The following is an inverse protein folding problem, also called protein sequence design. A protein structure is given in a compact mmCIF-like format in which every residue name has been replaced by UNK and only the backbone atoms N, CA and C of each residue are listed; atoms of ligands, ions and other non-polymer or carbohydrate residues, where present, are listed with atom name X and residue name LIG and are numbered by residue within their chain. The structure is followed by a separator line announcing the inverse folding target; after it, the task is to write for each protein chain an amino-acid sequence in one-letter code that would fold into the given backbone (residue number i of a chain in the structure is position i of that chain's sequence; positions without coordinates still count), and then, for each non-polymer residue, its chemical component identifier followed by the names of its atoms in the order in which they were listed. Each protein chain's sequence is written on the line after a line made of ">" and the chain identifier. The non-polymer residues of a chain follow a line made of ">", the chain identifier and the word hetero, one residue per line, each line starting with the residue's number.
data_IF_809972394006
#
_entry.id   IF_809972394006
#
_cell.length_a   1.000
_cell.length_b   1.000
_cell.length_c   1.000
_cell.angle_alpha   90.00
_cell.angle_beta   90.00
_cell.angle_gamma   90.00
#
_symmetry.space_group_name_H-M   'P 1'
#
loop_
_entity.id
_entity.type
_entity.pdbx_description
1 polymer ?
#
# COMPACT_ATOMS: atom_id res chain seq x y z
N UNK A 1 20.24 15.90 11.33
CA UNK A 1 21.23 16.44 10.74
C UNK A 1 21.89 15.55 9.87
N UNK A 2 21.80 15.56 8.50
CA UNK A 2 22.23 14.77 7.93
C UNK A 2 23.93 15.53 7.73
N UNK A 3 25.01 14.69 8.28
CA UNK A 3 26.08 14.76 8.03
C UNK A 3 26.89 14.58 6.98
N UNK A 4 26.24 14.26 5.30
CA UNK A 4 26.47 13.70 4.17
C UNK A 4 26.55 14.89 3.31
N UNK A 5 28.23 14.73 2.59
CA UNK A 5 27.35 15.63 1.21
C UNK A 5 26.01 15.17 0.12
N UNK A 6 25.38 16.34 -0.24
CA UNK A 6 24.10 15.63 -0.88
C UNK A 6 24.91 15.78 -1.96
N UNK A 7 24.73 14.32 -2.92
CA UNK A 7 25.01 14.22 -4.47
C UNK A 7 24.39 15.47 -5.37
N UNK A 8 25.53 15.40 -6.59
CA UNK A 8 24.65 16.24 -7.76
C UNK A 8 23.41 15.41 -8.46
N UNK A 9 22.62 16.51 -8.76
CA UNK A 9 21.04 15.30 -9.43
C UNK A 9 19.96 15.77 -7.99
N UNK A 10 20.40 16.08 -7.06
CA UNK A 10 19.76 15.85 -5.60
C UNK A 10 18.14 16.94 -5.92
N UNK A 11 17.24 16.42 -5.82
CA UNK A 11 16.42 18.09 -5.89
C UNK A 11 16.20 18.73 -4.27
N UNK A 12 15.93 19.86 -4.57
CA UNK A 12 15.65 20.40 -3.21
C UNK A 12 14.24 20.94 -3.27
N UNK A 13 12.88 21.17 -1.92
CA UNK A 13 12.00 21.49 -2.03
C UNK A 13 11.98 22.56 -0.46
N UNK A 14 10.94 23.47 -0.64
CA UNK A 14 10.90 23.75 0.68
C UNK A 14 10.24 25.09 -0.21
N UNK A 15 9.54 26.18 1.43
CA UNK A 15 8.67 27.19 0.96
C UNK A 15 9.63 28.07 0.06
N UNK A 16 9.16 28.97 -0.72
CA UNK A 16 10.01 29.90 -1.47
C UNK A 16 11.36 29.43 -2.80
N UNK A 17 11.58 27.86 -3.06
CA UNK A 17 12.53 27.05 -3.41
C UNK A 17 11.75 26.71 -5.10
N UNK A 18 12.09 27.29 -6.18
CA UNK A 18 11.29 27.56 -7.65
C UNK A 18 11.50 25.34 -7.75
N UNK A 19 10.56 24.98 -8.48
CA UNK A 19 10.51 23.63 -8.83
C UNK A 19 11.28 23.58 -9.96
N UNK A 20 11.75 22.08 -9.55
CA UNK A 20 12.72 21.72 -10.21
C UNK A 20 13.97 21.74 -9.93
N UNK A 21 14.52 22.81 -8.70
CA UNK A 21 15.57 23.07 -8.32
C UNK A 21 16.35 22.03 -8.07
N UNK A 22 17.52 21.29 -8.49
CA UNK A 22 18.50 20.17 -8.14
C UNK A 22 20.09 21.11 -8.21
N UNK A 23 20.91 20.27 -7.23
CA UNK A 23 22.33 20.58 -6.96
C UNK A 23 22.96 20.17 -8.37
N UNK A 24 23.31 21.32 -9.17
CA UNK A 24 24.34 21.42 -10.01
C UNK A 24 25.99 21.10 -9.94
N UNK A 25 26.60 21.44 -8.71
CA UNK A 25 27.43 20.40 -8.14
C UNK A 25 27.94 20.07 -6.87
N UNK A 26 28.33 19.51 -7.07
CA UNK A 26 28.64 18.40 -5.17
C UNK A 26 28.84 19.98 -4.14
N UNK A 27 28.43 19.39 -3.44
CA UNK A 27 28.88 20.36 -1.67
C UNK A 27 30.06 20.25 -1.41
N UNK A 28 30.78 21.83 -1.31
CA UNK A 28 32.09 21.63 -0.99
C UNK A 28 32.14 22.48 0.82
N UNK A 29 32.93 21.83 1.12
CA UNK A 29 32.69 21.87 2.69
C UNK A 29 33.11 23.16 3.29
N UNK A 30 32.55 24.09 4.10
CA UNK A 30 32.66 25.62 3.92
C UNK A 30 33.79 25.74 5.33
N UNK A 31 33.74 24.36 6.53
CA UNK A 31 34.37 24.45 7.54
C UNK A 31 34.58 23.30 7.99
N UNK A 32 35.73 22.52 8.00
CA UNK A 32 36.04 21.24 8.79
C UNK A 32 35.87 21.16 9.75
N UNK A 33 35.79 21.98 11.41
CA UNK A 33 36.12 22.47 11.92
C UNK A 33 35.08 22.77 13.12
N UNK A 34 33.70 22.87 12.27
CA UNK A 34 32.27 23.00 13.31
C UNK A 34 31.52 21.59 12.92
N UNK A 35 30.56 21.44 13.92
CA UNK A 35 30.03 20.84 14.14
C UNK A 35 28.25 21.63 14.48
N UNK A 36 27.31 21.67 13.37
CA UNK A 36 27.38 20.64 12.17
C UNK A 36 28.70 21.21 11.01
N UNK A 37 28.98 20.02 10.31
CA UNK A 37 29.32 20.45 9.22
C UNK A 37 28.28 21.37 8.17
N UNK A 38 29.22 22.43 7.58
CA UNK A 38 28.46 23.14 6.33
C UNK A 38 29.33 23.09 5.16
N UNK A 39 28.12 22.70 4.18
CA UNK A 39 28.42 22.56 2.74
C UNK A 39 27.51 23.77 1.88
N UNK A 40 28.25 24.25 1.23
CA UNK A 40 27.99 24.54 -0.52
C UNK A 40 27.91 24.76 -1.59
N UNK A 41 26.66 24.42 -1.98
CA UNK A 41 26.00 23.90 -3.14
C UNK A 41 25.84 24.85 -4.40
N UNK A 42 25.89 24.69 -5.29
CA UNK A 42 25.69 25.47 -6.97
C UNK A 42 24.27 24.22 -7.27
N UNK A 43 23.47 25.26 -7.41
CA UNK A 43 22.02 25.36 -7.75
C UNK A 43 21.85 25.12 -9.46
N UNK A 44 21.09 24.76 -10.18
CA UNK A 44 20.93 24.46 -11.28
C UNK A 44 20.06 25.69 -11.72
N UNK A 45 19.12 26.14 -11.45
CA UNK A 45 18.39 27.67 -11.29
C UNK A 45 18.81 28.39 -9.91
N UNK A 46 19.35 30.10 -10.54
CA UNK A 46 19.56 30.96 -9.88
C UNK A 46 18.21 31.11 -8.79
N UNK A 47 18.60 31.56 -7.77
CA UNK A 47 17.42 31.85 -6.99
C UNK A 47 17.90 32.66 -5.85
N UNK A 48 16.83 33.49 -5.12
CA UNK A 48 17.63 33.80 -4.14
C UNK A 48 16.20 33.23 -2.71
N UNK A 49 16.91 32.75 -1.87
CA UNK A 49 16.21 32.37 -0.59
C UNK A 49 16.47 32.64 1.02
N UNK A 50 15.53 32.97 1.54
CA UNK A 50 15.46 33.64 2.88
C UNK A 50 16.53 32.61 3.69
N UNK A 51 17.36 32.61 4.96
CA UNK A 51 17.38 31.63 5.17
C UNK A 51 16.61 30.77 6.20
N UNK A 52 16.57 29.28 5.40
CA UNK A 52 15.61 28.53 5.92
C UNK A 52 16.52 26.94 5.86
N UNK A 53 15.82 26.05 6.42
CA UNK A 53 16.27 24.79 6.51
C UNK A 53 15.33 24.12 4.69
N UNK A 54 16.42 23.79 3.85
CA UNK A 54 15.91 22.89 2.96
C UNK A 54 15.81 21.38 3.11
N UNK A 55 14.66 21.17 2.20
CA UNK A 55 14.57 19.49 2.48
C UNK A 55 15.26 18.68 1.42
N UNK A 56 16.32 17.84 1.36
CA UNK A 56 15.85 16.90 0.19
C UNK A 56 14.64 16.24 -0.39
N UNK A 57 14.53 16.52 -1.66
CA UNK A 57 13.40 15.27 -1.95
C UNK A 57 13.87 14.17 -2.97
N UNK A 58 12.96 13.40 -2.80
CA UNK A 58 13.82 12.10 -3.78
C UNK A 58 13.18 12.15 -5.09
N UNK A 59 13.36 11.27 -5.81
CA UNK A 59 13.19 11.28 -7.20
C UNK A 59 12.10 11.04 -7.21
N UNK A 60 11.12 10.01 -6.66
CA UNK A 60 9.98 9.62 -6.50
C UNK A 60 8.83 10.67 -6.71
N UNK A 61 9.42 11.57 -5.62
CA UNK A 61 8.30 12.92 -5.02
C UNK A 61 8.54 13.99 -6.41
N UNK A 62 9.32 14.24 -7.43
CA UNK A 62 8.84 14.42 -8.40
C UNK A 62 7.99 13.95 -9.30
N UNK A 63 7.90 12.79 -9.35
CA UNK A 63 6.78 12.21 -10.65
C UNK A 63 5.39 12.78 -10.26
N UNK A 64 5.37 13.06 -8.79
CA UNK A 64 4.19 13.14 -8.25
C UNK A 64 3.65 14.66 -8.50
N UNK A 65 4.94 15.35 -8.71
CA UNK A 65 4.61 17.31 -8.33
C UNK A 65 4.63 17.84 -9.74
N UNK A 66 4.71 16.62 -11.12
CA UNK A 66 4.74 16.94 -12.35
C UNK A 66 3.28 17.31 -12.69
N UNK A 67 3.34 18.46 -13.56
CA UNK A 67 1.67 19.45 -13.61
C UNK A 67 1.47 18.81 -14.98
N UNK A 68 2.25 17.64 -15.80
CA UNK A 68 1.34 17.17 -17.25
C UNK A 68 0.33 16.16 -16.66
N UNK A 69 -0.91 16.43 -17.19
CA UNK A 69 -2.15 15.81 -16.73
C UNK A 69 -2.36 14.47 -16.85
N UNK A 70 -1.39 13.67 -18.12
CA UNK A 70 -1.32 12.50 -18.18
C UNK A 70 -0.88 11.78 -17.47
N UNK A 71 0.68 12.17 -16.73
CA UNK A 71 1.24 11.51 -15.90
C UNK A 71 0.59 11.43 -14.62
N UNK A 72 -0.42 12.75 -14.03
CA UNK A 72 -1.32 12.22 -13.02
C UNK A 72 -2.50 11.68 -12.84
N UNK A 73 -3.05 11.34 -14.44
CA UNK A 73 -4.49 10.46 -14.42
C UNK A 73 -3.65 8.65 -14.75
N UNK A 74 -2.08 8.68 -15.12
CA UNK A 74 -1.66 7.35 -15.39
C UNK A 74 -1.46 7.12 -13.88
N UNK A 75 -0.71 7.61 -12.92
CA UNK A 75 -0.08 7.55 -11.14
C UNK A 75 -1.69 7.36 -11.15
N UNK A 76 -2.84 7.96 -11.02
CA UNK A 76 -4.10 8.30 -10.59
C UNK A 76 -4.01 6.07 -10.70
N UNK A 77 -4.49 6.14 -11.51
CA UNK A 77 -5.20 5.21 -11.84
C UNK A 77 -4.15 3.99 -11.64
N UNK A 78 -2.32 3.96 -11.47
CA UNK A 78 -1.87 2.97 -10.74
C UNK A 78 -2.31 2.64 -9.69
N UNK A 79 -2.65 3.31 -8.45
CA UNK A 79 -2.91 3.86 -7.46
C UNK A 79 -4.22 2.99 -7.10
N UNK A 80 -5.04 3.23 -7.84
CA UNK A 80 -6.44 3.21 -8.03
C UNK A 80 -6.64 1.73 -8.55
N UNK A 81 -5.95 0.79 -9.30
CA UNK A 81 -6.04 -0.35 -9.52
C UNK A 81 -5.18 -1.56 -8.42
N UNK A 82 -3.66 -0.57 -7.96
CA UNK A 82 -3.23 -1.32 -6.98
C UNK A 82 -3.91 -1.63 -6.08
N UNK A 83 -4.81 -1.04 -5.31
CA UNK A 83 -5.63 -0.97 -4.50
C UNK A 83 -7.22 -2.00 -4.59
N UNK A 84 -7.05 -1.93 -5.99
CA UNK A 84 -8.37 -2.78 -6.37
C UNK A 84 -8.06 -4.11 -6.49
N UNK A 85 -6.77 -4.63 -7.12
CA UNK A 85 -5.93 -5.49 -6.94
C UNK A 85 -5.63 -6.49 -5.18
N UNK A 86 -5.32 -5.32 -4.69
CA UNK A 86 -4.68 -6.05 -3.22
C UNK A 86 -6.27 -6.25 -2.38
N UNK A 87 -7.18 -5.68 -2.92
CA UNK A 87 -8.07 -6.12 -2.01
C UNK A 87 -8.61 -7.10 -2.59
N UNK A 88 -8.68 -7.81 -3.39
CA UNK A 88 -8.68 -9.05 -3.92
C UNK A 88 -8.14 -10.46 -2.62
N UNK A 89 -7.67 -9.64 -1.90
CA UNK A 89 -6.77 -10.79 -0.74
C UNK A 89 -5.98 -11.87 -1.18
N UNK A 90 -5.00 -11.60 -1.33
CA UNK A 90 -3.61 -12.73 -1.96
C UNK A 90 -3.07 -12.99 -0.29
N UNK A 91 -2.46 -14.31 -0.40
CA UNK A 91 -1.45 -14.60 0.43
C UNK A 91 -0.71 -13.46 1.07
N UNK A 92 0.01 -12.58 0.14
CA UNK A 92 1.23 -12.35 0.61
C UNK A 92 0.71 -10.96 1.61
N UNK A 93 -0.66 -10.58 1.15
CA UNK A 93 -1.31 -9.36 2.30
C UNK A 93 -2.32 -9.77 2.78
N UNK A 94 -2.90 -10.79 3.12
CA UNK A 94 -3.41 -11.65 4.21
C UNK A 94 -3.12 -12.49 5.70
N UNK A 95 -3.47 -11.84 6.51
CA UNK A 95 -2.74 -12.28 7.55
C UNK A 95 -4.40 -12.83 8.34
N UNK A 96 -4.30 -14.03 9.13
CA UNK A 96 -5.22 -14.52 9.89
C UNK A 96 -5.02 -15.00 10.91
N UNK A 97 -5.88 -15.23 11.56
CA UNK A 97 -5.79 -14.64 13.49
C UNK A 97 -5.37 -13.81 14.01
N UNK A 98 -5.16 -13.12 13.52
CA UNK A 98 -4.94 -11.79 13.69
C UNK A 98 -5.57 -10.95 15.10
N UNK A 99 -4.41 -10.77 16.55
CA UNK A 99 -5.28 -10.25 17.41
C UNK A 99 -4.64 -9.10 17.99
N UNK A 100 -6.47 -8.24 18.03
CA UNK A 100 -6.37 -7.04 18.37
C UNK A 100 -7.46 -6.83 19.93
N UNK A 101 -6.24 -5.73 20.69
CA UNK A 101 -7.42 -5.45 21.88
C UNK A 101 -7.67 -3.86 21.65
N UNK A 102 -8.72 -4.13 22.18
CA UNK A 102 -9.44 -2.29 22.74
C UNK A 102 -8.63 -1.54 23.18
N UNK A 103 -8.65 -0.44 23.03
CA UNK A 103 -8.13 1.17 23.50
C UNK A 103 -8.63 0.96 25.00
N UNK A 104 -8.31 1.88 25.48
CA UNK A 104 -8.66 2.70 26.69
C UNK A 104 -9.93 2.95 26.97
N UNK A 105 -10.07 3.31 25.40
CA UNK A 105 -12.08 3.81 25.49
C UNK A 105 -12.70 2.53 25.10
N UNK A 106 -12.04 0.93 25.81
CA UNK A 106 -12.82 -0.21 24.90
C UNK A 106 -12.84 0.19 22.86
N UNK A 107 -12.55 0.89 22.37
CA UNK A 107 -12.73 0.82 21.20
C UNK A 107 -11.21 0.63 20.13
N UNK A 108 -11.77 -0.23 19.21
CA UNK A 108 -10.75 -0.65 18.44
C UNK A 108 -10.48 0.21 16.72
N UNK A 109 -9.54 0.80 16.71
CA UNK A 109 -9.12 1.66 15.67
C UNK A 109 -8.50 0.89 14.86
N UNK A 110 -8.65 1.02 13.25
CA UNK A 110 -8.20 0.13 12.57
C UNK A 110 -7.27 1.30 11.81
N UNK A 111 -6.10 1.08 11.13
CA UNK A 111 -5.35 1.99 10.14
C UNK A 111 -5.79 1.97 9.04
N UNK A 112 -5.39 3.06 8.29
CA UNK A 112 -6.15 3.28 7.16
C UNK A 112 -5.45 2.47 5.99
N UNK A 113 -4.67 1.52 6.19
CA UNK A 113 -3.66 0.68 5.13
C UNK A 113 -4.56 -0.81 5.18
N UNK A 114 -5.03 -0.68 6.15
CA UNK A 114 -6.23 -2.31 6.22
C UNK A 114 -7.27 -1.94 4.81
N UNK A 115 -7.48 -2.81 4.03
CA UNK A 115 -8.40 -2.87 3.19
C UNK A 115 -9.54 -4.00 3.11
N UNK A 116 -9.67 -4.88 4.00
CA UNK A 116 -10.26 -6.02 4.67
C UNK A 116 -10.38 -6.35 5.79
N UNK A 117 -11.18 -6.22 6.49
CA UNK A 117 -11.14 -6.99 7.99
C UNK A 117 -12.64 -7.74 8.44
N UNK A 118 -12.26 -8.79 8.79
CA UNK A 118 -13.45 -9.67 8.92
C UNK A 118 -13.23 -10.48 10.91
N UNK A 119 -13.90 -10.27 11.19
CA UNK A 119 -13.87 -11.57 12.21
C UNK A 119 -13.85 -12.84 12.23
N UNK A 120 -12.75 -13.32 12.99
CA UNK A 120 -12.60 -15.01 12.82
C UNK A 120 -13.43 -15.75 13.90
N UNK A 121 -14.60 -16.37 13.40
CA UNK A 121 -15.88 -17.41 13.94
C UNK A 121 -15.50 -18.44 14.82
N UNK A 122 -13.88 -18.82 14.25
CA UNK A 122 -13.73 -19.89 14.94
C UNK A 122 -13.17 -19.78 16.04
N UNK A 123 -13.19 -18.50 17.12
CA UNK A 123 -12.79 -18.22 18.50
C UNK A 123 -13.78 -18.06 19.25
N UNK A 124 -13.66 -18.41 20.90
CA UNK A 124 -14.97 -18.55 21.29
C UNK A 124 -14.88 -16.77 21.88
N UNK A 125 -14.31 -16.14 22.13
CA UNK A 125 -14.10 -14.48 21.66
C UNK A 125 -15.00 -13.77 21.01
N UNK A 126 -15.36 -14.15 19.80
CA UNK A 126 -16.14 -13.91 18.64
C UNK A 126 -17.80 -14.23 18.86
N UNK A 127 -17.47 -15.32 19.53
CA UNK A 127 -18.95 -16.46 19.38
C UNK A 127 -19.74 -15.28 19.61
N UNK A 128 -20.83 -15.14 18.51
CA UNK A 128 -22.09 -13.83 18.64
C UNK A 128 -21.52 -12.18 18.47
N UNK A 129 -20.37 -12.21 18.22
CA UNK A 129 -19.89 -10.96 17.52
C UNK A 129 -19.96 -10.97 15.96
N UNK A 130 -20.83 -9.69 15.42
CA UNK A 130 -20.58 -9.80 14.16
C UNK A 130 -19.97 -7.78 13.72
N UNK A 131 -18.56 -7.68 13.49
CA UNK A 131 -18.12 -6.69 13.52
C UNK A 131 -18.04 -6.01 11.62
N UNK A 132 -18.31 -5.16 11.78
CA UNK A 132 -18.18 -4.44 10.22
C UNK A 132 -16.69 -2.94 10.35
N UNK A 133 -15.97 -2.88 9.59
CA UNK A 133 -15.50 -1.51 9.41
C UNK A 133 -16.45 -0.43 9.34
N UNK A 134 -16.34 0.55 10.32
CA UNK A 134 -16.90 1.94 9.89
C UNK A 134 -16.41 3.05 10.52
N UNK A 135 -15.86 4.26 10.03
CA UNK A 135 -15.32 5.54 10.31
C UNK A 135 -14.01 5.10 10.97
N UNK A 136 -13.08 4.34 10.17
CA UNK A 136 -12.00 4.03 11.29
C UNK A 136 -11.93 2.79 12.47
N UNK A 137 -12.91 2.59 12.70
CA UNK A 137 -13.29 1.48 13.66
C UNK A 137 -13.99 0.49 13.73
N UNK A 138 -14.00 -0.47 14.54
CA UNK A 138 -14.83 -2.11 14.13
C UNK A 138 -15.68 -1.37 15.25
N UNK A 139 -16.97 -1.79 14.20
CA UNK A 139 -17.88 -1.52 14.85
C UNK A 139 -18.59 -3.36 15.02
N UNK A 140 -19.26 -3.19 16.50
CA UNK A 140 -20.22 -4.44 16.57
C UNK A 140 -21.72 -3.99 15.88
N UNK A 141 -22.35 -4.91 15.12
CA UNK A 141 -23.21 -5.18 14.29
C UNK A 141 -24.21 -5.43 15.46
N UNK A 142 -24.35 -6.52 16.21
CA UNK A 142 -25.35 -6.99 16.86
C UNK A 142 -25.71 -6.32 18.39
N UNK A 143 -24.18 -5.71 18.66
CA UNK A 143 -24.68 -4.68 19.72
C UNK A 143 -25.06 -3.25 19.45
N UNK A 144 -25.24 -2.98 18.33
CA UNK A 144 -25.22 -1.55 18.06
C UNK A 144 -24.14 -0.47 18.48
N UNK A 145 -22.81 -1.01 18.52
CA UNK A 145 -21.75 0.08 19.58
C UNK A 145 -19.92 -0.14 18.78
N UNK A 146 -19.51 1.00 19.33
CA UNK A 146 -18.47 0.94 18.74
C UNK A 146 -17.61 0.33 20.07
N UNK A 147 -18.14 -0.37 21.11
CA UNK A 147 -17.11 -0.79 22.46
C UNK A 147 -17.43 -2.06 22.34
N UNK A 148 -16.24 -2.67 22.47
CA UNK A 148 -16.31 -3.78 22.54
C UNK A 148 -15.72 -4.30 24.08
N UNK A 149 -16.09 -5.59 24.76
CA UNK A 149 -15.82 -5.35 26.15
C UNK A 149 -15.04 -7.13 25.87
N UNK A 150 -14.69 -7.38 25.25
CA UNK A 150 -13.76 -8.33 24.98
C UNK A 150 -12.49 -7.80 25.48
N UNK A 151 -11.64 -8.80 26.24
CA UNK A 151 -10.02 -8.20 26.31
C UNK A 151 -9.31 -8.04 24.87
N UNK A 152 -9.76 -8.84 23.82
CA UNK A 152 -9.06 -9.09 22.78
C UNK A 152 -10.02 -10.14 21.79
N UNK A 153 -10.16 -9.52 20.17
CA UNK A 153 -10.82 -9.97 18.93
C UNK A 153 -9.57 -10.78 18.26
N UNK A 154 -9.84 -11.48 17.79
CA UNK A 154 -9.16 -12.38 16.06
C UNK A 154 -9.63 -11.96 15.10
N UNK A 155 -8.92 -11.49 14.35
CA UNK A 155 -9.47 -11.05 13.00
C UNK A 155 -8.91 -11.61 11.71
N UNK A 156 -9.91 -11.45 10.49
CA UNK A 156 -8.86 -12.27 9.26
C UNK A 156 -8.79 -10.82 8.82
N UNK A 157 -7.23 -10.36 8.45
CA UNK A 157 -7.11 -8.70 7.77
C UNK A 157 -6.25 -9.05 6.19
N UNK A 158 -6.80 -8.07 5.77
CA UNK A 158 -6.16 -7.71 4.17
C UNK A 158 -5.67 -6.09 4.44
N UNK A 159 -3.99 -6.43 4.15
CA UNK A 159 -3.49 -5.43 4.23
C UNK A 159 -3.04 -4.62 2.57
N UNK A 160 -3.43 -3.33 2.93
CA UNK A 160 -2.67 -2.48 1.88
C UNK A 160 -1.22 -2.15 1.78
N UNK A 161 -0.05 -2.58 1.18
CA UNK A 161 1.30 -2.69 0.99
C UNK A 161 1.54 -1.42 0.18
N UNK A 162 2.86 -0.76 0.70
CA UNK A 162 3.27 -0.25 -0.84
C UNK A 162 4.08 -0.82 -1.63
N UNK A 163 4.30 -0.15 -2.88
CA UNK A 163 4.75 -0.70 -3.95
C UNK A 163 6.32 -1.27 -3.76
N UNK A 164 6.65 -1.30 -2.88
CA UNK A 164 7.99 -1.99 -2.79
C UNK A 164 7.94 -2.87 -2.27
N UNK A 165 6.59 -3.29 -1.21
CA UNK A 165 6.29 -4.57 -0.83
C UNK A 165 5.57 -5.55 -1.33
N UNK A 166 5.24 -5.48 -2.75
CA UNK A 166 4.66 -5.93 -3.32
C UNK A 166 5.50 -6.91 -3.95
N UNK A 167 4.71 -8.35 -4.31
CA UNK A 167 5.38 -9.47 -4.98
C UNK A 167 5.66 -8.65 -6.49
N UNK A 168 6.47 -9.67 -7.07
CA UNK A 168 6.67 -8.43 -8.88
C UNK A 168 5.56 -9.52 -10.20
N UNK A 169 5.49 -10.86 -9.48
CA UNK A 169 3.93 -11.08 -10.30
C UNK A 169 2.45 -10.48 -10.20
N UNK A 170 2.44 -9.89 -8.98
CA UNK A 170 1.13 -9.05 -8.74
C UNK A 170 1.72 -7.39 -9.17
N UNK A 171 2.65 -7.02 -9.23
CA UNK A 171 3.36 -5.48 -9.88
C UNK A 171 3.04 -6.08 -11.19
N UNK A 172 3.71 -6.82 -11.76
CA UNK A 172 3.35 -7.06 -13.82
C UNK A 172 1.82 -6.90 -13.78
N UNK A 173 1.19 -7.80 -13.15
CA UNK A 173 -0.25 -7.96 -13.54
C UNK A 173 -1.10 -6.28 -12.68
N UNK A 174 -0.77 -5.59 -11.89
CA UNK A 174 -1.09 -4.20 -11.82
C UNK A 174 -0.48 -3.40 -12.76
N UNK A 175 0.60 -3.48 -13.00
CA UNK A 175 1.26 -2.45 -14.62
C UNK A 175 0.15 -3.11 -14.99
N UNK A 176 -0.08 -4.15 -15.73
CA UNK A 176 -0.31 -4.21 -17.08
C UNK A 176 -1.72 -3.79 -17.12
N UNK A 177 -3.14 -4.46 -15.90
CA UNK A 177 -4.44 -3.38 -15.93
C UNK A 177 -4.51 -1.89 -15.71
N UNK A 178 -3.30 -1.58 -14.94
CA UNK A 178 -3.18 -0.05 -15.10
C UNK A 178 -3.20 0.42 -16.58
N UNK A 179 -1.92 -0.16 -17.34
CA UNK A 179 -1.36 0.20 -18.71
C UNK A 179 -2.68 0.21 -19.38
N UNK A 180 -3.88 -0.91 -19.49
CA UNK A 180 -5.36 -0.69 -20.53
C UNK A 180 -5.92 0.05 -20.28
N UNK A 181 -6.82 0.28 -18.64
CA UNK A 181 -6.91 1.20 -18.31
C UNK A 181 -6.80 2.59 -18.74
N UNK A 182 -5.46 2.90 -18.78
CA UNK A 182 -4.71 4.32 -18.96
C UNK A 182 -4.62 4.45 -20.79
N UNK A 183 -4.69 3.57 -21.22
CA UNK A 183 -4.57 3.34 -22.94
C UNK A 183 -6.23 4.42 -23.36
N UNK A 184 -7.34 3.59 -22.86
CA UNK A 184 -8.67 3.62 -23.03
C UNK A 184 -8.71 5.08 -22.59
N UNK A 185 -8.18 5.59 -21.54
CA UNK A 185 -8.59 7.26 -20.94
C UNK A 185 -8.16 8.10 -21.35
N UNK A 186 -6.34 8.07 -21.94
CA UNK A 186 -5.91 9.00 -22.99
C UNK A 186 -5.91 8.79 -24.29
N UNK A 187 -5.53 7.42 -25.03
CA UNK A 187 -5.28 7.23 -26.00
C UNK A 187 -6.40 7.20 -26.88
N UNK A 188 -7.53 6.12 -26.28
CA UNK A 188 -8.75 5.76 -26.95
C UNK A 188 -8.83 4.80 -28.12
N UNK A 189 -7.82 4.25 -28.94
CA UNK A 189 -7.45 3.46 -29.30
C UNK A 189 -7.63 1.61 -29.17
N UNK A 190 -8.88 1.26 -29.92
CA UNK A 190 -9.51 -0.40 -29.09
C UNK A 190 -8.62 -1.31 -29.99
N UNK A 191 -7.44 -0.79 -30.70
CA UNK A 191 -6.73 -2.05 -31.26
C UNK A 191 -5.48 -2.37 -29.89
N UNK A 192 -4.95 -1.01 -29.30
CA UNK A 192 -4.35 -1.15 -28.36
C UNK A 192 -4.36 -1.53 -27.26
N UNK A 193 -5.85 -0.96 -26.76
CA UNK A 193 -6.98 -1.73 -25.70
C UNK A 193 -6.76 -3.36 -25.66
N UNK A 194 -7.08 -3.66 -26.65
CA UNK A 194 -6.88 -5.14 -27.15
C UNK A 194 -6.13 -6.04 -27.32
N UNK A 195 -4.71 -5.23 -27.21
CA UNK A 195 -3.37 -5.86 -26.75
C UNK A 195 -2.91 -5.91 -25.34
N UNK A 196 -3.01 -4.63 -25.05
CA UNK A 196 -3.15 -4.63 -23.70
C UNK A 196 -4.02 -5.30 -22.69
N UNK A 197 -5.29 -6.05 -23.08
CA UNK A 197 -6.00 -6.62 -21.90
C UNK A 197 -5.88 -7.45 -22.48
N UNK A 198 -5.11 -8.60 -23.78
CA UNK A 198 -4.33 -9.91 -23.75
C UNK A 198 -3.28 -9.96 -23.03
N UNK A 199 -2.59 -9.15 -22.65
CA UNK A 199 -1.29 -8.65 -21.73
C UNK A 199 -1.69 -9.25 -20.06
N UNK A 200 -2.87 -8.14 -19.84
CA UNK A 200 -3.14 -8.79 -18.44
C UNK A 200 -4.14 -10.12 -18.01
N UNK A 201 -4.35 -10.44 -19.63
CA UNK A 201 -4.89 -12.03 -19.08
C UNK A 201 -3.70 -12.57 -18.82
N UNK A 202 -2.53 -12.74 -19.44
CA UNK A 202 -1.28 -13.58 -19.66
C UNK A 202 -0.59 -13.07 -17.68
N UNK A 203 -0.65 -12.10 -17.63
CA UNK A 203 -0.03 -11.40 -16.21
C UNK A 203 -0.90 -11.81 -15.06
N UNK A 204 -2.32 -12.15 -15.30
CA UNK A 204 -3.10 -12.57 -14.57
C UNK A 204 -2.87 -13.51 -13.85
N UNK A 205 -2.66 -14.75 -14.46
CA UNK A 205 -2.63 -16.04 -14.77
C UNK A 205 -0.97 -16.36 -14.21
N UNK A 206 -0.16 -15.55 -14.24
CA UNK A 206 0.73 -15.60 -13.68
C UNK A 206 1.11 -15.36 -12.22
N UNK A 207 0.25 -14.39 -11.56
CA UNK A 207 -0.02 -13.77 -10.63
C UNK A 207 -0.84 -14.71 -9.84
N UNK A 208 -2.00 -15.44 -10.37
CA UNK A 208 -2.39 -16.53 -10.16
C UNK A 208 -1.72 -17.81 -9.54
N UNK A 209 -0.58 -18.40 -10.53
CA UNK A 209 0.27 -19.41 -10.43
C UNK A 209 1.10 -18.91 -9.21
N UNK A 210 1.64 -17.86 -9.14
CA UNK A 210 2.19 -17.12 -8.00
C UNK A 210 1.54 -17.45 -6.71
N UNK A 211 0.05 -17.12 -6.76
CA UNK A 211 -0.69 -17.43 -5.27
C UNK A 211 -0.22 -18.82 -5.12
N UNK A 212 -0.83 -19.92 -6.35
CA UNK A 212 -0.92 -21.24 -5.89
C UNK A 212 0.31 -22.04 -5.24
N UNK A 213 1.47 -21.36 -6.04
CA UNK A 213 2.67 -21.70 -5.10
C UNK A 213 2.71 -21.17 -3.83
N UNK A 214 2.19 -20.10 -3.33
CA UNK A 214 2.46 -19.14 -2.01
C UNK A 214 2.02 -20.12 -1.17
N UNK A 215 0.50 -19.65 -1.43
CA UNK A 215 -0.59 -20.29 -0.71
C UNK A 215 -0.85 -22.26 0.11
N UNK A 216 0.32 -22.67 -1.18
CA UNK A 216 0.39 -23.96 -1.13
C UNK A 216 -1.17 -24.42 -0.92
N UNK A 217 -2.10 -24.24 -1.55
CA UNK A 217 -3.61 -24.95 -1.73
C UNK A 217 -3.48 -26.15 -1.94
N UNK A 218 -4.52 -26.68 -1.18
CA UNK A 218 -4.45 -28.11 -1.93
C UNK A 218 -6.21 -28.09 -2.14
N UNK A 219 -6.40 -29.64 -2.47
CA UNK A 219 -7.80 -30.09 -2.23
C UNK A 219 -8.87 -29.37 -0.96
N UNK A 220 -7.74 -29.89 0.06
CA UNK A 220 -8.56 -29.83 1.27
C UNK A 220 -8.25 -28.89 2.13
N UNK A 221 -8.01 -27.88 1.28
CA UNK A 221 -7.51 -26.35 1.57
C UNK A 221 -6.52 -25.92 2.02
N UNK A 222 -5.90 -24.76 2.58
CA UNK A 222 -4.17 -24.05 2.74
C UNK A 222 -3.64 -25.05 3.79
N UNK A 223 -2.74 -25.38 3.98
CA UNK A 223 -2.13 -26.28 5.11
C UNK A 223 -1.43 -25.34 6.11
N UNK A 224 -1.71 -24.10 6.48
CA UNK A 224 -1.48 -22.83 7.05
C UNK A 224 -2.01 -23.10 8.57
N UNK A 225 -3.60 -23.45 8.00
CA UNK A 225 -4.76 -23.57 9.15
C UNK A 225 -3.96 -24.46 10.66
N UNK A 226 -3.25 -25.53 10.12
CA UNK A 226 -2.74 -26.23 11.44
C UNK A 226 -4.09 -27.50 11.79
N UNK A 227 -4.62 -27.48 10.63
CA UNK A 227 -5.21 -28.40 10.71
C UNK A 227 -6.21 -29.26 9.50
N UNK A 228 -5.92 -30.16 9.30
CA UNK A 228 -6.75 -31.55 10.04
C UNK A 228 -8.06 -30.79 9.11
N UNK A 229 -7.83 -31.83 8.29
CA UNK A 229 -9.21 -32.44 7.72
C UNK A 229 -10.50 -32.23 8.89
N UNK A 230 -11.14 -30.72 8.89
CA UNK A 230 -12.73 -31.11 9.28
C UNK A 230 -13.59 -32.29 8.31
N UNK A 231 -13.71 -33.52 9.32
CA UNK A 231 -14.93 -33.72 8.13
C UNK A 231 -16.48 -32.96 8.02
N UNK A 232 -16.83 -32.88 6.72
CA UNK A 232 -17.81 -32.27 6.31
C UNK A 232 -18.87 -32.82 7.23
N UNK A 233 -19.47 -31.84 7.92
CA UNK A 233 -20.69 -32.11 8.93
C UNK A 233 -21.58 -31.18 8.27
N UNK A 234 -22.89 -32.00 8.60
CA UNK A 234 -23.89 -31.24 7.20
C UNK A 234 -24.24 -29.65 8.14
N UNK A 235 -24.62 -30.00 9.58
CA UNK A 235 -25.51 -29.19 10.21
C UNK A 235 -24.51 -27.63 10.29
N UNK A 236 -22.96 -28.08 10.17
CA UNK A 236 -22.04 -26.43 10.01
C UNK A 236 -22.91 -25.79 9.20
N UNK A 237 -23.04 -26.34 8.19
CA UNK A 237 -23.46 -25.23 7.31
C UNK A 237 -25.01 -24.40 7.36
N UNK A 238 -25.46 -25.17 8.13
CA UNK A 238 -26.87 -24.34 8.67
C UNK A 238 -26.80 -23.20 9.90
N UNK A 239 -25.27 -23.30 10.82
CA UNK A 239 -24.57 -22.25 11.35
C UNK A 239 -24.43 -21.23 10.63
N UNK A 240 -25.36 -19.75 10.45
CA UNK A 240 -24.59 -19.01 9.76
C UNK A 240 -24.85 -17.77 11.19
#
# INVERSE_FOLDING_TARGET
>A
TETANIPVGTYIGGTGVTDGTSIAVAGTEVSPATDPVTYNYTLNISQTVAERTLTRSEVTTRVETQTNPDVAIALNTLREVSREVQSEGWSFNTEYDYKITPDNNNEIRIADDVLQMDLNQGYPENIEKEAIFRGGKLYDKKKHSYKWTAEHVYVDIVWYFTWENIPAPIQAHIVARAAAIVSSRIIGDANQYTVLQQKELVTRSQAMEYECNQGDYTFFGSPDGGNFYRPYKPFHTLQR
#
